data_IF_506883079322
#
_entry.id   IF_506883079322
#
_cell.length_a   1.000
_cell.length_b   1.000
_cell.length_c   1.000
_cell.angle_alpha   90.00
_cell.angle_beta   90.00
_cell.angle_gamma   90.00
#
_symmetry.space_group_name_H-M   'P 1'
#
loop_
_entity.id
_entity.type
_entity.pdbx_description
1 polymer ?
#
# COMPACT_ATOMS: atom_id res chain seq x y z
N UNK A 1 11.51 -21.43 -25.04
CA UNK A 1 10.96 -20.62 -24.01
C UNK A 1 11.93 -19.14 -24.12
N UNK A 2 13.13 -19.37 -23.69
CA UNK A 2 14.11 -17.82 -23.23
C UNK A 2 15.00 -17.07 -25.04
N UNK A 3 14.27 -18.17 -25.92
CA UNK A 3 14.89 -17.95 -27.18
C UNK A 3 14.13 -17.11 -27.95
N UNK A 4 12.64 -18.36 -28.15
CA UNK A 4 11.42 -17.68 -28.49
C UNK A 4 11.28 -16.31 -27.95
N UNK A 5 10.88 -15.80 -26.66
CA UNK A 5 10.34 -15.12 -25.84
C UNK A 5 11.59 -13.33 -26.08
N UNK A 6 12.35 -13.85 -26.26
CA UNK A 6 13.51 -12.57 -27.06
C UNK A 6 13.35 -12.36 -27.96
N UNK A 7 12.85 -13.42 -29.08
CA UNK A 7 12.99 -12.46 -30.32
C UNK A 7 11.95 -12.14 -30.90
N UNK A 8 10.44 -12.87 -29.79
CA UNK A 8 9.08 -11.86 -30.06
C UNK A 8 9.27 -9.87 -29.41
N UNK A 9 10.41 -10.07 -28.30
CA UNK A 9 10.26 -8.69 -27.96
C UNK A 9 11.28 -7.92 -28.75
N UNK A 10 11.98 -8.25 -29.46
CA UNK A 10 12.93 -7.76 -30.41
C UNK A 10 11.59 -7.29 -31.41
N UNK A 11 10.47 -7.60 -31.60
CA UNK A 11 9.30 -7.15 -32.82
C UNK A 11 8.28 -6.68 -32.44
N UNK A 12 8.07 -6.20 -31.10
CA UNK A 12 7.42 -6.09 -29.99
C UNK A 12 6.94 -4.74 -29.85
N UNK A 13 5.60 -4.23 -30.50
CA UNK A 13 5.05 -2.81 -30.45
C UNK A 13 3.85 -3.12 -29.42
N UNK A 14 3.56 -1.59 -29.04
CA UNK A 14 2.69 -1.40 -27.97
C UNK A 14 1.47 -0.77 -28.60
N UNK A 15 0.36 -1.21 -28.12
CA UNK A 15 -1.23 -1.20 -28.66
C UNK A 15 -2.07 -0.90 -27.46
N UNK A 16 -2.73 0.21 -27.52
CA UNK A 16 -3.99 0.54 -26.26
C UNK A 16 -4.83 0.37 -26.99
N UNK A 17 -5.30 -0.86 -25.78
CA UNK A 17 -6.92 -1.41 -25.85
C UNK A 17 -7.63 -1.37 -24.66
N UNK A 18 -8.71 -0.80 -24.58
CA UNK A 18 -9.86 -1.05 -23.92
C UNK A 18 -10.04 -2.33 -22.80
N UNK A 19 -9.91 -2.58 -21.41
CA UNK A 19 -9.51 -3.50 -21.00
C UNK A 19 -10.21 -3.72 -19.40
N UNK A 20 -11.40 -4.82 -19.19
CA UNK A 20 -11.48 -5.43 -17.70
C UNK A 20 -10.21 -6.25 -17.48
N UNK A 21 -9.83 -6.11 -16.33
CA UNK A 21 -8.39 -6.29 -15.37
C UNK A 21 -9.41 -7.14 -14.19
N UNK A 22 -8.88 -8.25 -14.19
CA UNK A 22 -9.29 -9.24 -13.01
C UNK A 22 -7.60 -9.26 -12.60
N UNK A 23 -7.96 -9.52 -10.98
CA UNK A 23 -6.44 -9.90 -10.28
C UNK A 23 -7.25 -10.52 -9.54
N UNK A 24 -6.65 -12.11 -9.24
CA UNK A 24 -7.15 -12.64 -8.03
C UNK A 24 -5.53 -13.13 -7.31
N UNK A 25 -5.77 -13.31 -6.03
CA UNK A 25 -5.04 -13.84 -4.93
C UNK A 25 -5.40 -14.51 -3.68
N UNK A 26 -4.73 -15.98 -3.33
CA UNK A 26 -5.10 -16.63 -2.46
C UNK A 26 -4.76 -16.32 -1.41
N UNK A 27 -5.83 -16.44 -0.33
CA UNK A 27 -5.65 -15.74 1.38
C UNK A 27 -5.43 -16.90 2.25
N UNK A 28 -4.30 -16.74 2.83
CA UNK A 28 -3.46 -17.26 3.73
C UNK A 28 -2.45 -18.20 3.04
N UNK A 29 -2.40 -18.06 1.93
CA UNK A 29 -1.25 -18.99 0.89
C UNK A 29 0.05 -18.64 1.34
N UNK A 30 0.39 -17.56 1.62
CA UNK A 30 1.90 -17.10 2.28
C UNK A 30 2.04 -17.92 3.82
N UNK A 31 0.95 -18.09 4.52
CA UNK A 31 1.29 -18.98 5.12
C UNK A 31 1.20 -20.11 5.42
N UNK A 32 0.13 -21.05 4.47
CA UNK A 32 0.51 -22.67 3.82
C UNK A 32 1.57 -22.46 3.14
N UNK A 33 1.94 -22.11 2.48
CA UNK A 33 3.33 -22.09 2.12
C UNK A 33 4.73 -22.13 2.90
N UNK A 34 4.66 -22.02 3.94
CA UNK A 34 5.70 -22.04 4.78
C UNK A 34 5.58 -23.51 5.57
N UNK A 35 4.32 -24.05 5.80
CA UNK A 35 4.30 -24.78 6.30
C UNK A 35 4.08 -26.67 5.47
N UNK A 36 3.38 -26.25 4.64
CA UNK A 36 2.85 -27.15 3.62
C UNK A 36 4.21 -28.04 2.60
N UNK A 37 4.22 -29.01 2.61
CA UNK A 37 5.46 -29.66 1.51
C UNK A 37 5.91 -28.70 0.30
N UNK A 38 6.95 -28.41 -0.61
CA UNK A 38 6.57 -27.66 -1.98
C UNK A 38 6.22 -28.11 -2.64
N UNK A 39 5.68 -30.09 -2.90
CA UNK A 39 5.38 -30.20 -3.96
C UNK A 39 3.78 -30.37 -3.56
N UNK A 40 3.16 -29.92 -2.02
CA UNK A 40 1.68 -29.90 -1.83
C UNK A 40 1.02 -28.68 -1.82
N UNK A 41 2.10 -27.99 -2.06
CA UNK A 41 2.29 -26.46 -2.35
C UNK A 41 2.12 -26.18 -4.32
N UNK A 42 2.79 -26.73 -4.51
CA UNK A 42 2.37 -26.88 -6.29
C UNK A 42 1.57 -27.96 -6.63
N UNK A 43 1.34 -28.75 -6.10
CA UNK A 43 -0.24 -29.45 -6.64
C UNK A 43 -1.65 -28.63 -5.94
N UNK A 44 -1.57 -27.89 -5.19
CA UNK A 44 -2.57 -26.82 -4.54
C UNK A 44 -2.73 -25.94 -5.77
N UNK A 45 -1.56 -24.84 -5.84
CA UNK A 45 -1.66 -24.12 -6.99
C UNK A 45 -2.40 -25.01 -8.62
N UNK A 46 -1.36 -25.90 -9.30
CA UNK A 46 -1.91 -26.72 -10.00
C UNK A 46 -3.60 -26.95 -10.23
N UNK A 47 -4.29 -27.12 -9.15
CA UNK A 47 -5.34 -27.80 -9.50
C UNK A 47 -6.40 -26.14 -9.25
N UNK A 48 -5.68 -25.47 -8.87
CA UNK A 48 -6.83 -24.33 -8.81
C UNK A 48 -6.71 -23.38 -10.20
N UNK A 49 -5.69 -23.45 -10.48
CA UNK A 49 -5.29 -22.86 -11.56
C UNK A 49 -6.02 -23.51 -12.76
N UNK A 50 -5.85 -24.73 -12.98
CA UNK A 50 -6.68 -25.21 -14.25
C UNK A 50 -8.36 -25.21 -13.82
N UNK A 51 -8.78 -25.32 -12.81
CA UNK A 51 -9.96 -25.14 -12.54
C UNK A 51 -10.82 -23.37 -12.51
N UNK A 52 -9.72 -22.55 -12.37
CA UNK A 52 -9.91 -21.36 -12.78
C UNK A 52 -9.97 -21.14 -14.51
N UNK A 53 -9.11 -21.57 -15.17
CA UNK A 53 -9.06 -21.62 -16.45
C UNK A 53 -9.95 -22.04 -17.61
N UNK A 54 -10.04 -23.21 -16.75
CA UNK A 54 -11.23 -24.35 -17.28
C UNK A 54 -12.65 -24.03 -17.47
N UNK A 55 -13.22 -23.59 -15.70
CA UNK A 55 -14.55 -23.25 -15.38
C UNK A 55 -15.02 -22.09 -15.22
N UNK A 56 -13.90 -21.28 -15.08
CA UNK A 56 -14.61 -19.84 -14.92
C UNK A 56 -14.52 -18.60 -15.57
N UNK A 57 -12.95 -18.49 -16.09
CA UNK A 57 -12.21 -17.49 -17.33
C UNK A 57 -12.39 -18.67 -18.49
N UNK A 58 -13.10 -18.40 -19.38
CA UNK A 58 -12.62 -19.61 -20.07
C UNK A 58 -12.48 -17.97 -21.08
N UNK A 59 -11.31 -18.92 -22.19
CA UNK A 59 -10.75 -18.17 -22.85
C UNK A 59 -10.84 -16.10 -22.67
N UNK A 60 -9.73 -16.05 -22.06
CA UNK A 60 -9.71 -14.77 -21.97
C UNK A 60 -8.85 -13.76 -22.80
N UNK A 61 -8.60 -13.11 -23.19
CA UNK A 61 -7.54 -12.27 -24.02
C UNK A 61 -6.42 -12.67 -23.76
N UNK A 62 -5.87 -12.26 -22.28
CA UNK A 62 -5.01 -12.64 -21.77
C UNK A 62 -4.99 -13.05 -20.29
N UNK A 63 -4.13 -13.91 -19.87
CA UNK A 63 -3.77 -13.75 -18.53
C UNK A 63 -2.71 -14.64 -18.03
N UNK A 64 -1.98 -14.63 -16.58
CA UNK A 64 -0.76 -14.80 -16.35
C UNK A 64 -0.53 -15.09 -14.80
N UNK A 65 0.46 -15.86 -14.34
CA UNK A 65 -0.08 -16.55 -12.52
C UNK A 65 1.28 -15.12 -12.40
N UNK A 66 0.65 -15.09 -10.67
CA UNK A 66 1.40 -14.04 -10.10
C UNK A 66 1.73 -14.26 -9.15
N UNK A 67 2.60 -16.09 -8.72
CA UNK A 67 2.94 -16.29 -7.28
C UNK A 67 1.55 -17.20 -7.16
N UNK A 68 0.83 -17.24 -6.17
CA UNK A 68 -0.26 -17.65 -5.49
C UNK A 68 -1.75 -16.63 -6.34
N UNK A 69 -1.59 -16.16 -7.39
CA UNK A 69 -2.44 -14.95 -7.56
C UNK A 69 -2.25 -15.17 -9.26
N UNK A 70 -3.79 -14.78 -9.75
CA UNK A 70 -3.71 -15.08 -11.44
C UNK A 70 -3.95 -13.19 -11.65
N UNK A 71 -3.22 -13.05 -13.15
CA UNK A 71 -4.21 -11.91 -13.94
C UNK A 71 -4.68 -12.25 -14.58
N UNK A 72 -6.15 -11.33 -14.83
CA UNK A 72 -6.56 -11.60 -16.34
C UNK A 72 -7.42 -10.69 -16.65
N UNK A 73 -7.25 -10.93 -18.17
CA UNK A 73 -7.97 -9.51 -19.02
C UNK A 73 -8.75 -10.12 -19.81
N UNK A 74 -10.13 -9.11 -20.13
CA UNK A 74 -10.72 -9.01 -20.83
C UNK A 74 -10.67 -7.94 -21.83
N UNK A 75 -10.62 -8.25 -23.60
CA UNK A 75 -10.80 -7.08 -24.32
C UNK A 75 -12.45 -6.31 -24.37
N UNK A 76 -12.50 -5.62 -24.62
CA UNK A 76 -14.01 -5.15 -24.74
C UNK A 76 -14.16 -3.79 -26.01
N UNK A 77 -14.96 -3.88 -26.65
CA UNK A 77 -15.30 -2.54 -27.44
C UNK A 77 -16.66 -2.03 -27.29
N UNK A 78 -17.16 -0.72 -27.96
CA UNK A 78 -18.83 -0.46 -27.14
C UNK A 78 -20.08 -1.32 -27.59
N UNK A 79 -19.81 -2.63 -28.11
CA UNK A 79 -21.03 -3.39 -28.46
C UNK A 79 -20.61 -4.45 -27.13
N UNK A 80 -19.15 -4.66 -26.69
CA UNK A 80 -19.10 -5.87 -25.84
C UNK A 80 -19.07 -5.60 -24.49
N UNK A 81 -19.05 -4.05 -24.32
CA UNK A 81 -18.55 -3.54 -22.88
C UNK A 81 -20.00 -4.08 -21.45
N UNK A 82 -20.78 -4.27 -22.16
CA UNK A 82 -21.99 -4.65 -21.38
C UNK A 82 -21.51 -6.11 -20.84
N UNK A 83 -22.17 -6.82 -21.56
CA UNK A 83 -21.54 -8.36 -21.20
C UNK A 83 -19.86 -8.63 -20.84
N UNK A 84 -18.96 -8.04 -21.33
CA UNK A 84 -17.77 -8.45 -20.23
C UNK A 84 -17.58 -8.09 -19.32
N UNK A 85 -18.25 -6.53 -19.04
CA UNK A 85 -18.15 -6.03 -17.55
C UNK A 85 -19.38 -7.07 -16.56
N UNK A 86 -20.38 -7.70 -16.86
CA UNK A 86 -21.12 -8.29 -16.26
C UNK A 86 -20.72 -10.60 -15.64
N UNK A 87 -20.01 -10.50 -16.97
CA UNK A 87 -19.14 -11.81 -17.17
C UNK A 87 -18.22 -11.88 -15.84
N UNK A 88 -17.50 -10.62 -16.16
CA UNK A 88 -16.31 -10.48 -15.44
C UNK A 88 -16.56 -10.74 -13.68
N UNK A 89 -17.53 -9.53 -13.97
CA UNK A 89 -18.00 -9.99 -11.80
C UNK A 89 -18.88 -10.52 -11.52
N UNK A 90 -19.62 -11.46 -12.43
CA UNK A 90 -20.60 -12.35 -11.87
C UNK A 90 -19.82 -13.90 -11.95
N UNK A 91 -18.17 -14.38 -13.13
CA UNK A 91 -17.66 -15.04 -12.60
C UNK A 91 -16.43 -14.79 -11.50
N UNK A 92 -16.33 -13.90 -11.00
CA UNK A 92 -15.80 -13.72 -9.96
C UNK A 92 -16.95 -13.64 -8.40
N UNK A 93 -17.66 -13.22 -8.47
CA UNK A 93 -18.54 -13.65 -7.25
C UNK A 93 -18.58 -14.75 -7.02
N UNK A 94 -19.33 -15.79 -8.12
CA UNK A 94 -19.13 -17.28 -8.17
C UNK A 94 -17.74 -17.90 -7.59
N UNK A 95 -16.74 -17.87 -8.06
CA UNK A 95 -15.15 -18.24 -8.11
C UNK A 95 -14.70 -17.90 -6.12
N UNK A 96 -15.00 -16.84 -5.90
CA UNK A 96 -15.14 -16.20 -4.44
C UNK A 96 -16.01 -17.71 -3.94
N UNK A 97 -16.92 -17.66 -4.32
CA UNK A 97 -17.91 -18.29 -3.59
C UNK A 97 -17.30 -19.65 -3.36
N UNK A 98 -17.27 -19.95 -4.38
CA UNK A 98 -17.01 -21.73 -4.74
C UNK A 98 -15.51 -22.21 -4.00
N UNK A 99 -14.32 -21.12 -3.71
CA UNK A 99 -13.25 -21.58 -3.59
C UNK A 99 -12.90 -22.48 -3.11
N UNK A 100 -13.59 -22.19 -1.62
CA UNK A 100 -13.20 -23.10 -0.53
C UNK A 100 -13.67 -24.59 -1.23
N UNK A 101 -14.11 -24.75 -1.75
CA UNK A 101 -14.54 -26.22 -1.96
C UNK A 101 -13.62 -26.90 -4.09
N UNK A 102 -12.87 -25.89 -4.45
CA UNK A 102 -12.43 -25.97 -6.18
C UNK A 102 -11.57 -27.18 -6.24
N UNK A 103 -10.51 -27.45 -4.53
CA UNK A 103 -10.37 -28.51 -5.20
C UNK A 103 -10.50 -30.09 -4.32
N UNK A 104 -11.93 -29.96 -4.25
CA UNK A 104 -12.26 -31.19 -3.36
C UNK A 104 -12.62 -32.42 -3.83
N UNK A 105 -12.73 -32.42 -5.52
CA UNK A 105 -12.67 -33.65 -5.88
C UNK A 105 -11.09 -34.01 -6.66
N UNK A 106 -9.91 -33.41 -6.51
CA UNK A 106 -8.85 -33.39 -6.63
C UNK A 106 -8.31 -34.47 -5.83
N UNK A 107 -8.02 -35.78 -6.27
CA UNK A 107 -7.47 -36.44 -5.28
C UNK A 107 -5.94 -36.62 -4.84
N UNK A 108 -5.22 -35.42 -5.53
CA UNK A 108 -3.95 -35.22 -5.06
C UNK A 108 -3.73 -34.29 -4.25
N UNK A 109 -4.88 -33.32 -3.72
CA UNK A 109 -4.81 -32.51 -2.79
C UNK A 109 -5.55 -32.85 -1.52
N UNK A 110 -5.32 -33.74 -0.95
CA UNK A 110 -5.82 -34.07 0.05
C UNK A 110 -5.08 -33.80 1.71
N UNK A 111 -4.91 -32.38 1.81
CA UNK A 111 -4.26 -32.11 2.73
C UNK A 111 -4.85 -30.80 2.91
N UNK A 112 -5.03 -29.72 4.03
CA UNK A 112 -5.56 -28.57 4.26
C UNK A 112 -5.01 -27.81 3.80
N UNK A 113 -5.92 -26.92 2.93
CA UNK A 113 -5.99 -25.71 1.84
C UNK A 113 -6.36 -24.35 2.77
N UNK A 114 -5.69 -23.25 1.85
CA UNK A 114 -6.56 -22.17 2.12
C UNK A 114 -7.94 -22.22 0.96
N UNK A 115 -8.84 -21.28 1.69
CA UNK A 115 -10.39 -21.41 1.38
C UNK A 115 -11.10 -20.44 1.04
N UNK A 116 -10.35 -19.32 0.91
CA UNK A 116 -10.25 -17.73 0.48
C UNK A 116 -9.55 -17.17 -0.71
N UNK A 117 -10.60 -16.19 -1.22
CA UNK A 117 -10.07 -15.54 -2.14
C UNK A 117 -10.35 -14.30 -2.21
N UNK A 118 -9.02 -13.32 -2.59
CA UNK A 118 -9.47 -11.89 -2.85
C UNK A 118 -9.19 -11.62 -4.29
N UNK A 119 -10.39 -10.72 -4.82
CA UNK A 119 -10.20 -10.21 -6.10
C UNK A 119 -10.26 -8.72 -6.44
N UNK A 120 -9.68 -8.22 -7.21
CA UNK A 120 -9.66 -6.57 -7.84
C UNK A 120 -9.94 -6.24 -9.15
N UNK A 121 -11.26 -5.71 -9.32
CA UNK A 121 -12.01 -5.62 -10.56
C UNK A 121 -11.59 -3.99 -11.34
N UNK A 122 -10.58 -4.01 -12.42
CA UNK A 122 -10.94 -2.40 -12.83
C UNK A 122 -10.75 -2.93 -14.33
N UNK A 123 -11.65 -1.49 -14.84
CA UNK A 123 -11.39 -0.92 -16.85
C UNK A 123 -11.03 0.15 -16.73
N UNK A 124 -10.32 0.03 -17.97
CA UNK A 124 -9.43 1.25 -18.51
C UNK A 124 -8.75 0.73 -19.42
N UNK A 125 -8.42 1.93 -20.52
CA UNK A 125 -7.24 1.62 -21.17
C UNK A 125 -6.01 1.16 -20.38
N UNK A 126 -5.45 0.58 -21.16
CA UNK A 126 -4.08 -0.16 -20.71
C UNK A 126 -3.36 -0.79 -22.40
N UNK A 127 -2.03 -0.83 -22.04
CA UNK A 127 -1.16 -0.81 -23.46
C UNK A 127 -1.12 -2.15 -23.62
N UNK A 128 -0.94 -3.24 -24.66
CA UNK A 128 -0.80 -4.32 -25.02
C UNK A 128 0.55 -4.42 -25.46
N UNK A 129 1.38 -5.15 -24.68
CA UNK A 129 2.85 -5.26 -26.14
C UNK A 129 2.97 -6.99 -26.91
N UNK A 130 2.67 -6.14 -28.04
CA UNK A 130 2.42 -7.45 -29.20
C UNK A 130 3.93 -7.59 -30.13
N UNK A 131 3.91 -8.86 -30.48
CA UNK A 131 4.20 -9.44 -30.76
C UNK A 131 4.19 -10.28 -32.14
N UNK A 132 3.70 -10.56 -33.68
CA UNK A 132 2.86 -10.97 -34.53
C UNK A 132 1.46 -11.06 -34.19
N UNK A 133 0.54 -11.82 -33.88
CA UNK A 133 -0.96 -12.19 -33.05
C UNK A 133 -0.38 -12.48 -31.48
N UNK A 134 0.78 -12.15 -31.04
CA UNK A 134 0.69 -12.73 -29.85
C UNK A 134 0.94 -11.36 -28.66
N UNK A 135 0.27 -11.64 -27.82
CA UNK A 135 0.38 -10.30 -26.99
C UNK A 135 1.29 -11.18 -25.84
N UNK A 136 2.45 -10.56 -25.49
CA UNK A 136 3.80 -10.86 -24.21
C UNK A 136 3.21 -10.56 -22.97
N UNK A 137 2.71 -8.89 -22.70
CA UNK A 137 1.95 -8.30 -21.62
C UNK A 137 1.43 -7.78 -21.48
N UNK A 138 0.94 -7.39 -20.65
CA UNK A 138 -0.08 -5.94 -20.50
C UNK A 138 0.72 -4.76 -19.09
N UNK A 139 0.17 -3.68 -20.16
CA UNK A 139 0.49 -2.77 -18.89
C UNK A 139 -0.38 -1.38 -18.80
N UNK A 140 -0.52 -0.51 -17.36
CA UNK A 140 -0.94 0.32 -17.71
C UNK A 140 -2.18 0.29 -15.99
N UNK A 141 -2.73 1.87 -16.21
CA UNK A 141 -2.96 1.95 -14.49
C UNK A 141 -4.44 1.08 -13.96
N UNK A 142 -5.14 0.50 -15.12
CA UNK A 142 -6.33 -0.61 -14.64
C UNK A 142 -5.66 -1.64 -14.07
N UNK A 143 -4.65 -2.21 -14.72
CA UNK A 143 -3.67 -3.50 -13.46
C UNK A 143 -3.20 -2.84 -12.64
N UNK A 144 -2.67 -1.74 -12.30
CA UNK A 144 -2.42 -1.21 -10.92
C UNK A 144 -2.87 -1.36 -9.93
N UNK A 145 -4.17 -0.59 -10.38
CA UNK A 145 -5.22 -0.19 -9.80
C UNK A 145 -6.40 -2.02 -9.22
N UNK A 146 -6.36 -2.78 -10.49
CA UNK A 146 -7.04 -4.25 -10.06
C UNK A 146 -6.21 -5.08 -8.81
N UNK A 147 -4.89 -5.01 -9.26
CA UNK A 147 -3.88 -5.11 -7.90
C UNK A 147 -4.30 -5.09 -6.90
N UNK A 148 -4.17 -3.65 -6.82
CA UNK A 148 -4.31 -3.00 -4.81
C UNK A 148 -5.89 -3.23 -4.83
N UNK A 149 -7.15 -3.40 -5.45
CA UNK A 149 -8.22 -3.74 -4.79
C UNK A 149 -7.94 -5.26 -4.73
N UNK A 150 -7.22 -6.10 -4.96
CA UNK A 150 -7.23 -7.23 -4.85
C UNK A 150 -6.67 -7.17 -3.13
N UNK A 151 -6.08 -6.48 -3.33
CA UNK A 151 -5.35 -6.94 -1.66
C UNK A 151 -6.49 -6.53 -0.53
N UNK A 152 -7.48 -5.69 -1.17
CA UNK A 152 -8.54 -4.90 -0.08
C UNK A 152 -9.72 -6.15 -0.29
N UNK A 153 -9.85 -7.17 -0.81
CA UNK A 153 -10.75 -7.98 -1.17
C UNK A 153 -10.37 -9.37 0.60
N UNK A 154 -11.14 -8.95 1.74
CA UNK A 154 -10.18 -9.64 2.49
C UNK A 154 -12.03 -9.98 3.67
N UNK A 155 -11.94 -10.93 4.19
CA UNK A 155 -11.27 -11.57 4.40
C UNK A 155 -11.41 -12.87 3.32
N UNK A 156 -12.33 -12.77 2.47
CA UNK A 156 -12.28 -13.15 0.71
C UNK A 156 -13.25 -12.34 0.39
N UNK A 157 -13.52 -12.12 -0.96
CA UNK A 157 -14.43 -11.45 -1.63
C UNK A 157 -14.00 -10.13 -2.87
N UNK A 158 -14.87 -9.60 -3.56
CA UNK A 158 -14.52 -8.63 -4.79
C UNK A 158 -14.48 -7.64 -4.44
N UNK A 159 -13.39 -6.72 -4.98
CA UNK A 159 -13.41 -4.92 -4.71
C UNK A 159 -13.47 -4.55 -6.29
N UNK A 160 -14.05 -3.43 -6.72
CA UNK A 160 -14.01 -3.29 -7.93
C UNK A 160 -14.04 -1.61 -8.04
N UNK A 161 -13.82 -1.28 -9.21
CA UNK A 161 -13.38 0.40 -9.27
C UNK A 161 -14.13 1.12 -9.32
N UNK A 162 -14.79 2.07 -9.22
CA UNK A 162 -16.22 3.00 -9.73
C UNK A 162 -15.86 3.23 -11.20
N UNK A 163 -15.04 3.72 -11.34
CA UNK A 163 -14.64 3.19 -12.83
C UNK A 163 -15.28 2.17 -13.75
N UNK A 164 -15.76 1.10 -13.17
CA UNK A 164 -16.39 0.13 -14.00
C UNK A 164 -17.75 0.69 -14.37
N UNK A 165 -18.57 1.33 -13.19
CA UNK A 165 -19.99 1.85 -13.57
C UNK A 165 -20.66 1.01 -12.77
N UNK A 166 -21.41 1.17 -11.57
CA UNK A 166 -22.31 0.01 -11.20
C UNK A 166 -23.64 0.29 -12.35
N UNK A 167 -24.18 0.65 -12.85
CA UNK A 167 -25.45 0.71 -13.84
C UNK A 167 -24.77 0.01 -15.11
N UNK A 168 -23.77 -0.41 -15.67
CA UNK A 168 -23.28 -1.41 -16.45
C UNK A 168 -23.66 -3.13 -16.07
N UNK A 169 -23.76 -2.95 -14.20
CA UNK A 169 -24.13 -4.65 -13.89
C UNK A 169 -25.60 -4.55 -13.96
N UNK A 170 -25.92 -5.74 -13.93
CA UNK A 170 -27.40 -6.47 -13.87
C UNK A 170 -27.65 -6.04 -12.24
N UNK A 171 -28.90 -6.05 -11.96
CA UNK A 171 -29.36 -5.65 -10.72
C UNK A 171 -29.10 -6.80 -9.81
N UNK A 172 -29.26 -8.44 -10.03
CA UNK A 172 -28.73 -9.26 -9.30
C UNK A 172 -27.45 -9.18 -8.82
N UNK A 173 -26.32 -8.59 -9.58
CA UNK A 173 -24.79 -8.39 -9.28
C UNK A 173 -24.70 -6.91 -8.83
N UNK A 174 -25.55 -5.82 -9.13
CA UNK A 174 -25.05 -4.50 -8.52
C UNK A 174 -25.78 -4.47 -6.91
N UNK A 175 -26.60 -5.06 -6.72
CA UNK A 175 -27.25 -5.14 -5.08
C UNK A 175 -26.74 -6.25 -4.42
N UNK A 176 -25.30 -6.95 -4.31
CA UNK A 176 -23.81 -7.59 -3.68
C UNK A 176 -23.17 -6.82 -3.20
N UNK A 177 -23.19 -5.36 -3.97
CA UNK A 177 -22.09 -4.58 -3.47
C UNK A 177 -22.33 -3.20 -2.69
N UNK A 178 -21.77 -2.70 -1.64
CA UNK A 178 -21.53 -1.38 -1.27
C UNK A 178 -20.71 -0.51 -1.68
N UNK A 179 -20.95 0.98 -2.08
CA UNK A 179 -20.42 1.64 -2.64
C UNK A 179 -19.57 2.52 -1.23
N UNK A 180 -18.10 2.56 -1.59
CA UNK A 180 -17.33 3.31 -0.16
C UNK A 180 -16.44 3.93 -1.19
N UNK A 181 -15.68 4.93 -0.59
CA UNK A 181 -14.48 5.24 -0.86
C UNK A 181 -12.71 4.64 0.07
N UNK A 182 -12.06 4.59 -0.50
CA UNK A 182 -10.58 4.30 0.10
C UNK A 182 -9.41 4.54 -0.82
N UNK A 183 -8.52 4.65 0.53
CA UNK A 183 -7.14 5.11 0.47
C UNK A 183 -6.27 3.80 0.04
N UNK A 184 -5.44 3.86 -1.30
CA UNK A 184 -5.00 3.11 -1.90
C UNK A 184 -3.60 3.12 -2.16
N UNK A 185 -2.45 2.18 -1.28
CA UNK A 185 -0.84 3.07 -1.82
C UNK A 185 -0.72 2.33 -2.97
N UNK A 186 0.10 3.76 -3.61
CA UNK A 186 0.67 3.98 -4.77
C UNK A 186 -0.36 4.32 -5.73
N UNK A 187 -1.43 4.47 -5.73
CA UNK A 187 -2.98 5.12 -6.35
C UNK A 187 -3.13 5.98 -6.12
N UNK A 188 -3.62 6.47 -4.94
CA UNK A 188 -4.85 7.21 -4.16
C UNK A 188 -4.19 6.98 -2.69
N UNK A 189 -3.22 7.91 -2.25
CA UNK A 189 -2.73 7.77 -0.47
C UNK A 189 -3.32 9.03 -0.51
N UNK A 190 -3.44 10.29 -1.03
CA UNK A 190 -4.09 11.44 -0.43
C UNK A 190 -5.66 11.84 -0.87
N UNK A 191 -6.21 11.29 -1.81
CA UNK A 191 -7.42 11.60 -1.94
C UNK A 191 -8.09 9.90 -2.53
N UNK A 192 -9.16 9.66 -1.73
CA UNK A 192 -9.70 8.85 -2.18
C UNK A 192 -10.49 8.10 -2.81
N UNK A 193 -10.30 7.01 -3.58
CA UNK A 193 -11.33 6.54 -4.77
C UNK A 193 -12.08 5.99 -4.37
N UNK A 194 -13.32 6.33 -5.32
CA UNK A 194 -14.04 5.47 -5.46
C UNK A 194 -14.36 3.45 -5.23
N UNK A 195 -15.00 2.95 -4.65
CA UNK A 195 -15.05 1.71 -5.05
C UNK A 195 -16.27 0.75 -4.43
N UNK A 196 -16.64 -0.37 -5.34
CA UNK A 196 -18.04 -1.25 -5.29
C UNK A 196 -16.94 -2.68 -4.25
N UNK A 197 -17.93 -2.47 -3.05
CA UNK A 197 -16.92 -3.42 -2.36
C UNK A 197 -18.31 -4.79 -1.93
N UNK A 198 -17.76 -5.96 -2.49
CA UNK A 198 -18.80 -7.07 -2.17
C UNK A 198 -18.88 -7.03 0.12
N UNK A 199 -20.43 -7.71 -0.38
CA UNK A 199 -20.77 -7.56 1.28
C UNK A 199 -19.87 -8.30 2.25
N UNK A 200 -19.17 -9.25 1.85
CA UNK A 200 -18.62 -10.14 2.61
C UNK A 200 -16.70 -9.45 3.05
N UNK A 201 -16.23 -8.35 2.14
CA UNK A 201 -15.64 -7.58 2.35
C UNK A 201 -15.57 -7.12 3.44
N UNK A 202 -14.69 -6.61 4.53
CA UNK A 202 -14.15 -5.80 5.44
C UNK A 202 -13.23 -5.01 4.65
N UNK A 203 -13.26 -3.87 4.32
CA UNK A 203 -11.92 -2.94 3.96
C UNK A 203 -11.63 -2.64 5.54
N UNK A 204 -9.98 -2.91 5.09
CA UNK A 204 -9.02 -2.12 6.37
C UNK A 204 -8.98 -0.90 6.75
N UNK A 205 -8.95 -0.38 8.03
CA UNK A 205 -8.84 0.64 8.78
C UNK A 205 -7.98 1.44 8.33
N UNK A 206 -6.70 0.82 7.84
CA UNK A 206 -5.51 1.97 7.25
C UNK A 206 -6.00 2.32 6.12
N UNK A 207 -6.98 1.47 4.89
CA UNK A 207 -7.07 2.18 3.91
C UNK A 207 -8.82 3.23 3.73
N UNK A 208 -9.24 3.57 5.17
CA UNK A 208 -10.34 4.54 5.42
C UNK A 208 -9.67 5.94 5.29
N UNK A 209 -8.23 6.12 5.59
CA UNK A 209 -7.94 7.36 5.98
C UNK A 209 -6.77 7.45 4.97
N UNK A 210 -6.32 8.43 4.68
CA UNK A 210 -4.96 9.03 4.03
C UNK A 210 -4.02 8.02 4.24
N UNK A 211 -3.29 7.73 3.63
CA UNK A 211 -2.24 6.86 3.63
C UNK A 211 -0.84 7.96 3.89
N UNK A 212 -0.26 8.11 4.77
CA UNK A 212 0.67 9.13 5.00
C UNK A 212 2.17 9.25 4.23
N UNK A 213 1.78 10.09 2.96
CA UNK A 213 3.17 10.22 1.96
C UNK A 213 4.36 10.69 2.71
N UNK A 214 4.51 10.92 3.82
CA UNK A 214 5.59 12.03 4.38
C UNK A 214 7.06 11.38 4.41
N UNK A 215 8.29 12.40 4.18
CA UNK A 215 9.59 12.19 4.17
C UNK A 215 9.66 12.67 5.63
N UNK A 216 10.12 11.83 6.56
CA UNK A 216 10.96 12.15 7.66
C UNK A 216 12.28 13.35 7.17
N UNK A 217 11.91 15.00 7.27
CA UNK A 217 12.98 15.74 7.66
C UNK A 217 13.46 15.74 8.86
N UNK A 218 14.61 15.86 8.68
CA UNK A 218 15.46 16.68 9.85
C UNK A 218 16.02 17.67 9.72
N UNK A 219 16.10 18.59 10.77
CA UNK A 219 16.90 19.94 10.68
C UNK A 219 18.19 19.88 10.88
N UNK A 220 18.67 20.69 11.04
CA UNK A 220 20.51 20.67 11.35
C UNK A 220 20.49 20.72 13.10
N UNK A 221 21.25 19.99 13.22
CA UNK A 221 21.62 19.83 15.02
C UNK A 221 21.88 20.84 15.52
N UNK A 222 21.50 20.91 16.46
CA UNK A 222 22.00 22.65 17.90
C UNK A 222 22.39 21.82 18.35
N UNK A 223 23.83 22.27 18.90
CA UNK A 223 24.46 22.24 20.44
C UNK A 223 23.66 23.12 21.45
N UNK A 224 23.44 23.41 22.72
CA UNK A 224 23.41 24.55 23.30
C UNK A 224 23.57 23.66 24.91
N UNK A 225 24.02 24.48 25.43
CA UNK A 225 23.83 24.64 27.13
C UNK A 225 22.56 24.62 27.72
N UNK A 226 22.38 24.22 29.03
CA UNK A 226 20.89 24.24 29.94
C UNK A 226 20.98 25.85 30.35
N UNK A 227 22.06 26.79 30.70
CA UNK A 227 22.01 27.94 30.64
C UNK A 227 21.69 29.05 29.62
N UNK A 228 22.03 28.56 28.17
CA UNK A 228 21.53 29.05 26.81
C UNK A 228 19.85 28.62 26.78
N UNK A 229 19.50 27.46 27.36
CA UNK A 229 18.33 27.09 26.85
C UNK A 229 17.17 27.71 27.65
N UNK A 230 17.59 28.28 28.87
CA UNK A 230 16.76 28.98 29.59
C UNK A 230 17.04 30.73 29.02
N UNK A 231 18.05 30.55 28.71
CA UNK A 231 17.50 32.21 27.77
C UNK A 231 16.80 32.34 26.54
N UNK A 232 16.45 31.18 26.21
CA UNK A 232 15.33 31.00 24.85
C UNK A 232 13.82 30.74 25.35
N UNK A 233 13.87 30.79 26.74
CA UNK A 233 12.12 31.13 26.88
C UNK A 233 11.00 30.49 26.23
N UNK A 234 10.63 31.02 25.57
CA UNK A 234 9.38 31.10 24.65
C UNK A 234 9.99 30.48 22.64
N UNK A 235 10.53 30.72 22.79
CA UNK A 235 11.51 30.66 21.11
C UNK A 235 11.64 29.67 20.34
N UNK A 236 10.64 30.26 19.22
CA UNK A 236 10.26 29.26 17.97
C UNK A 236 11.62 28.92 17.18
N UNK A 237 11.59 27.36 16.68
CA UNK A 237 12.61 26.93 15.88
C UNK A 237 12.08 27.66 14.69
N UNK A 238 12.84 28.59 13.46
CA UNK A 238 12.05 28.20 12.26
C UNK A 238 12.21 26.53 11.54
N UNK A 239 11.49 26.13 10.19
CA UNK A 239 11.40 25.47 9.77
C UNK A 239 11.64 25.46 8.55
N UNK A 240 12.34 24.95 8.31
CA UNK A 240 12.91 24.69 6.70
C UNK A 240 11.78 24.33 5.84
N UNK A 241 11.12 23.73 6.03
CA UNK A 241 9.96 23.37 4.90
C UNK A 241 8.74 23.40 6.18
N UNK A 242 7.59 23.74 5.24
CA UNK A 242 5.91 23.64 5.70
C UNK A 242 6.04 21.83 6.42
N UNK A 243 5.44 21.86 7.67
CA UNK A 243 5.37 20.44 8.23
C UNK A 243 4.10 19.61 7.21
N UNK A 244 3.69 18.69 6.90
CA UNK A 244 2.97 17.85 6.45
C UNK A 244 2.10 17.64 7.18
N UNK A 245 2.19 17.15 8.73
CA UNK A 245 1.05 17.00 9.94
C UNK A 245 2.12 17.77 10.84
N UNK A 246 0.71 19.17 11.13
CA UNK A 246 1.49 20.10 12.02
C UNK A 246 1.56 19.34 13.43
N UNK A 247 0.97 18.14 14.09
CA UNK A 247 0.88 17.93 14.94
C UNK A 247 2.19 16.79 15.37
N UNK A 248 3.09 16.27 14.40
CA UNK A 248 3.53 15.13 14.45
C UNK A 248 5.00 15.62 14.26
N UNK A 249 5.57 17.16 14.97
CA UNK A 249 6.87 17.55 15.14
C UNK A 249 7.48 17.35 16.48
N UNK A 250 8.77 16.12 16.12
CA UNK A 250 9.23 15.81 17.06
C UNK A 250 10.77 16.53 17.60
N UNK A 251 11.07 16.69 19.02
CA UNK A 251 12.34 17.08 19.14
C UNK A 251 13.13 15.96 19.79
N UNK A 252 14.43 15.58 19.37
CA UNK A 252 15.08 14.77 20.07
C UNK A 252 16.30 15.73 20.61
N UNK A 253 16.43 14.96 22.21
CA UNK A 253 17.84 16.02 22.96
C UNK A 253 18.55 14.58 23.17
N UNK A 254 19.66 14.70 22.87
CA UNK A 254 20.83 14.14 23.11
C UNK A 254 21.60 14.72 24.13
N UNK A 255 21.90 14.25 25.44
CA UNK A 255 22.69 14.75 26.58
C UNK A 255 23.40 13.80 27.41
N UNK A 256 24.86 14.39 27.39
CA UNK A 256 25.58 13.47 27.85
C UNK A 256 25.17 12.98 29.74
N UNK A 257 25.88 11.54 30.02
CA UNK A 257 25.38 10.96 31.40
C UNK A 257 26.36 11.57 32.53
N UNK A 258 25.72 11.82 33.60
CA UNK A 258 26.90 12.31 34.59
C UNK A 258 28.09 10.87 34.91
N UNK A 259 28.78 10.93 35.21
CA UNK A 259 29.51 9.95 35.83
C UNK A 259 29.47 9.81 37.31
N UNK A 260 30.67 8.44 37.53
CA UNK A 260 30.07 8.46 38.75
C UNK A 260 31.03 9.23 39.82
N UNK A 261 32.15 10.30 39.02
CA UNK A 261 32.94 11.40 39.60
C UNK A 261 32.14 12.72 39.43
N UNK A 262 31.09 12.75 38.81
CA UNK A 262 30.19 14.22 39.35
C UNK A 262 30.64 14.64 37.80
N UNK A 263 31.49 14.18 36.64
CA UNK A 263 31.96 14.37 35.54
C UNK A 263 31.42 13.97 34.17
N UNK A 264 31.47 14.40 32.93
CA UNK A 264 30.85 14.30 31.29
C UNK A 264 31.02 12.67 30.82
N UNK A 265 30.21 12.29 31.17
CA UNK A 265 30.69 11.07 30.01
C UNK A 265 30.91 11.12 28.98
N UNK A 266 32.04 9.99 28.53
CA UNK A 266 32.46 10.28 26.99
C UNK A 266 31.72 9.10 26.24
N UNK A 267 30.76 8.64 26.68
CA UNK A 267 30.01 7.33 25.62
C UNK A 267 28.62 7.64 25.96
N UNK A 268 28.76 7.66 27.46
CA UNK A 268 26.93 7.76 28.05
C UNK A 268 26.21 9.04 27.00
N UNK A 269 25.20 8.60 26.72
CA UNK A 269 24.18 9.98 26.18
C UNK A 269 22.44 9.59 26.69
N UNK A 270 21.58 10.05 27.40
CA UNK A 270 20.53 10.04 27.63
C UNK A 270 19.96 10.71 26.56
N UNK A 271 19.13 10.03 25.26
CA UNK A 271 17.76 10.24 24.07
C UNK A 271 16.77 10.60 25.13
N UNK A 272 16.18 11.63 24.63
CA UNK A 272 14.92 12.11 25.42
C UNK A 272 14.05 12.65 23.76
N UNK A 273 12.60 12.23 23.69
CA UNK A 273 11.84 12.73 22.69
C UNK A 273 11.05 14.04 22.66
N UNK A 274 10.30 15.00 22.70
CA UNK A 274 9.82 15.44 22.77
C UNK A 274 8.52 16.21 21.72
N UNK A 275 7.67 16.71 22.01
CA UNK A 275 6.70 16.81 21.09
C UNK A 275 6.53 18.37 20.53
N UNK A 276 6.69 19.18 19.78
CA UNK A 276 7.06 20.80 19.77
C UNK A 276 5.61 21.02 18.94
N UNK A 277 4.97 22.18 19.34
CA UNK A 277 3.86 23.05 18.66
C UNK A 277 4.48 23.32 17.01
N UNK A 278 3.53 23.45 15.92
CA UNK A 278 3.81 24.19 15.41
C UNK A 278 2.79 25.10 15.11
N UNK A 279 3.42 26.07 14.51
CA UNK A 279 3.31 27.78 14.71
C UNK A 279 3.77 28.72 13.51
N UNK A 280 2.66 29.20 13.02
CA UNK A 280 2.96 30.21 11.43
C UNK A 280 3.33 31.44 11.69
N UNK A 281 3.98 32.27 11.40
CA UNK A 281 4.07 34.02 11.49
C UNK A 281 5.02 34.27 10.55
N UNK A 282 4.73 35.87 10.25
CA UNK A 282 5.41 36.15 9.23
C UNK A 282 6.29 35.38 7.97
N UNK A 283 4.55 34.48 7.39
CA UNK A 283 5.79 33.85 5.90
C UNK A 283 6.38 32.78 6.66
N UNK A 284 6.70 32.44 7.75
CA UNK A 284 7.73 31.67 8.38
C UNK A 284 6.63 30.29 9.09
N UNK A 285 7.28 28.92 8.95
CA UNK A 285 6.80 28.10 9.95
C UNK A 285 7.82 27.66 10.85
N UNK A 286 7.47 27.44 11.82
CA UNK A 286 8.03 27.58 13.56
C UNK A 286 7.54 25.72 14.36
N UNK A 287 8.70 25.77 15.06
CA UNK A 287 8.59 24.30 16.35
C UNK A 287 8.95 25.17 17.55
N UNK A 288 7.21 25.27 17.79
CA UNK A 288 7.37 25.71 19.38
C UNK A 288 7.71 25.00 20.48
N UNK A 289 9.31 25.01 20.98
CA UNK A 289 9.62 23.57 21.86
C UNK A 289 9.47 24.13 23.46
N UNK A 290 8.74 22.98 24.40
CA UNK A 290 8.99 23.41 25.71
C UNK A 290 10.33 23.59 26.12
N UNK A 291 11.01 24.35 26.14
CA UNK A 291 12.54 24.09 26.67
C UNK A 291 12.48 23.97 28.18
N UNK A 292 11.30 24.43 29.14
CA UNK A 292 11.23 24.31 30.49
C UNK A 292 11.07 22.80 31.35
N UNK A 293 10.28 22.03 30.36
CA UNK A 293 10.45 20.57 30.57
C UNK A 293 11.72 20.60 30.38
N UNK A 294 12.29 20.14 29.02
CA UNK A 294 13.70 19.95 28.77
C UNK A 294 14.75 20.04 30.03
N UNK A 295 15.14 21.36 30.46
CA UNK A 295 15.29 21.81 31.51
C UNK A 295 15.21 20.82 33.19
N UNK A 296 14.18 20.81 33.04
CA UNK A 296 13.67 20.39 34.48
C UNK A 296 14.13 18.54 34.24
N UNK A 297 13.92 17.76 32.80
CA UNK A 297 14.14 16.47 33.25
C UNK A 297 16.01 16.41 33.05
N UNK A 298 16.29 17.34 32.75
CA UNK A 298 18.38 17.29 32.58
C UNK A 298 18.74 17.63 34.32
N UNK A 299 18.02 19.06 34.65
CA UNK A 299 18.25 18.65 36.11
C UNK A 299 18.31 17.03 37.15
N UNK A 300 16.95 16.78 36.46
CA UNK A 300 16.10 15.62 37.93
C UNK A 300 17.81 14.29 37.37
N UNK A 301 18.40 14.16 35.97
CA UNK A 301 19.06 13.57 35.56
C UNK A 301 20.71 14.05 36.26
N UNK A 302 20.85 15.00 36.96
CA UNK A 302 22.05 15.26 37.42
C UNK A 302 22.81 16.05 36.19
N UNK A 303 22.21 16.65 34.93
CA UNK A 303 23.27 17.09 33.91
C UNK A 303 23.43 18.53 34.74
N UNK A 304 24.74 18.75 34.56
CA UNK A 304 25.58 20.23 35.07
C UNK A 304 24.77 21.61 34.03
N UNK A 305 24.64 22.71 34.39
CA UNK A 305 23.68 23.84 33.47
C UNK A 305 25.20 23.84 32.55
N UNK A 306 26.11 23.89 32.66
CA UNK A 306 27.10 24.34 31.67
C UNK A 306 27.22 23.06 30.54
N UNK A 307 26.78 21.99 30.72
CA UNK A 307 27.21 20.73 29.27
C UNK A 307 26.33 20.96 28.12
N UNK A 308 26.61 20.76 27.39
CA UNK A 308 26.68 20.87 26.37
C UNK A 308 25.30 19.65 26.00
N UNK A 309 24.27 19.95 25.54
CA UNK A 309 22.97 19.57 24.82
C UNK A 309 22.67 19.53 23.32
N UNK A 310 22.78 18.43 22.50
CA UNK A 310 22.14 18.51 21.76
C UNK A 310 21.04 17.97 21.06
N UNK A 311 20.18 19.18 20.35
CA UNK A 311 18.43 19.22 19.60
C UNK A 311 18.82 19.45 18.06
N UNK A 312 17.92 18.07 17.70
CA UNK A 312 17.26 17.42 16.60
C UNK A 312 15.62 18.16 16.25
N UNK A 313 15.18 18.16 15.28
CA UNK A 313 14.05 19.01 15.50
C UNK A 313 13.59 17.18 13.78
N UNK A 314 12.53 17.11 13.96
CA UNK A 314 12.03 16.06 13.16
C UNK A 314 10.57 16.22 13.28
N UNK A 315 10.41 16.32 11.25
CA UNK A 315 8.75 16.21 11.27
C UNK A 315 8.16 15.97 9.40
N UNK A 316 7.52 14.95 9.58
CA UNK A 316 6.91 14.65 8.27
C UNK A 316 6.91 15.84 7.42
N UNK A 317 7.57 16.26 6.15
CA UNK A 317 7.33 17.09 4.57
C UNK A 317 6.78 16.22 3.54
N UNK A 318 5.67 16.76 3.09
CA UNK A 318 5.53 16.17 1.43
C UNK A 318 6.59 16.52 0.42
N UNK A 319 6.61 15.09 -0.11
CA UNK A 319 7.56 14.98 -1.01
C UNK A 319 7.20 16.09 -2.17
N UNK A 320 7.99 16.68 -2.42
CA UNK A 320 7.96 18.46 -3.67
C UNK A 320 7.33 17.21 -5.09
N UNK A 321 6.25 17.61 -5.17
CA UNK A 321 5.55 17.29 -6.47
C UNK A 321 6.57 18.26 -7.23
N UNK A 322 8.04 17.65 -7.49
CA UNK A 322 8.59 17.93 -8.68
C UNK A 322 9.61 16.99 -9.24
N UNK A 323 8.71 15.88 -10.02
CA UNK A 323 9.28 15.37 -11.33
C UNK A 323 8.68 14.89 -12.19
N UNK A 324 8.07 15.77 -12.79
CA UNK A 324 6.96 15.41 -13.74
C UNK A 324 7.80 14.98 -14.98
#
# INVERSE_FOLDING_TARGET
>A
MHKDLRELLHSAEGQSRHVVVIFLDVRGFSSFAKIAESSDAAEFLRSVYTQIVDDYFVEPEFFKLTGDGMLILYRYDRESLIDVVNTAVETSLRLVTDFGGLCAEDPMVNFEVPGNLGIGIARGAATALISGEKVLDYSGRPLNLAARLMDLGRPSGVVIDEGIRIELLRDDLSEQFTQESVYVKGIAEADAVGVYVDKRVDIPVFNRHPIDRFHQFTEDQVERTLVQLAEWGDFSFPLTHEPAVKDKIQVFVNAPKPTKSGGRSKTGVYNWTFTAQYDFRVQTHYAKVNFVEIRELAAEQGIKRTWPIHLTIEYPIRPSLENG
#
